data_IF_357739553725
#
_entry.id   IF_357739553725
#
_cell.length_a   1.000
_cell.length_b   1.000
_cell.length_c   1.000
_cell.angle_alpha   90.00
_cell.angle_beta   90.00
_cell.angle_gamma   90.00
#
_symmetry.space_group_name_H-M   'P 1'
#
loop_
_entity.id
_entity.type
_entity.pdbx_description
1 polymer ?
#
# COMPACT_ATOMS: atom_id res chain seq x y z
N UNK A 1 -25.32 -4.08 -11.39
CA UNK A 1 -24.36 -3.95 -10.10
C UNK A 1 -23.52 -4.80 -10.52
N UNK A 2 -22.13 -5.03 -10.42
CA UNK A 2 -21.50 -6.01 -10.04
C UNK A 2 -21.09 -6.38 -8.95
N UNK A 3 -21.38 -7.53 -8.21
CA UNK A 3 -21.30 -7.77 -7.33
C UNK A 3 -20.36 -8.27 -6.39
N UNK A 4 -19.63 -7.15 -5.94
CA UNK A 4 -18.28 -7.51 -5.58
C UNK A 4 -18.30 -7.58 -4.37
N UNK A 5 -17.59 -9.10 -4.06
CA UNK A 5 -17.33 -9.68 -2.83
C UNK A 5 -16.17 -9.21 -2.23
N UNK A 6 -15.88 -8.39 -0.72
CA UNK A 6 -14.23 -8.15 -0.20
C UNK A 6 -14.92 -7.11 0.75
N UNK A 7 -13.62 -7.35 1.35
CA UNK A 7 -13.50 -5.88 2.24
C UNK A 7 -13.25 -4.91 1.85
N UNK A 8 -14.20 -3.42 2.45
CA UNK A 8 -14.26 -1.87 1.65
C UNK A 8 -12.83 -2.00 2.04
N UNK A 9 -11.94 -1.00 0.87
CA UNK A 9 -10.53 -0.54 1.81
C UNK A 9 -9.62 -1.73 0.93
N UNK A 10 -9.74 -3.12 0.80
CA UNK A 10 -9.14 -4.17 0.33
C UNK A 10 -9.18 -4.70 -1.47
N UNK A 11 -10.89 -3.97 -1.80
CA UNK A 11 -10.69 -5.00 -2.78
C UNK A 11 -10.39 -4.06 -4.23
N UNK A 12 -9.57 -4.41 -4.85
CA UNK A 12 -8.78 -3.63 -6.18
C UNK A 12 -10.21 -3.60 -7.00
N UNK A 13 -9.65 -2.29 -7.92
CA UNK A 13 -10.37 -2.07 -8.99
C UNK A 13 -10.89 -2.26 -9.62
N UNK A 14 -9.98 -3.07 -10.47
CA UNK A 14 -10.48 -4.00 -11.43
C UNK A 14 -11.62 -5.08 -11.02
N UNK A 15 -12.09 -5.20 -9.80
CA UNK A 15 -13.06 -6.28 -9.57
C UNK A 15 -14.51 -5.78 -8.96
N UNK A 16 -14.54 -4.04 -9.02
CA UNK A 16 -15.90 -3.55 -9.38
C UNK A 16 -15.55 -2.50 -10.87
N UNK A 17 -14.91 -2.45 -11.20
CA UNK A 17 -14.68 -1.52 -12.96
C UNK A 17 -13.55 -1.99 -13.54
N UNK A 18 -14.49 -2.90 -14.38
CA UNK A 18 -13.57 -3.46 -15.64
C UNK A 18 -12.87 -2.19 -16.55
N UNK A 19 -12.83 -0.99 -16.41
CA UNK A 19 -11.85 -0.28 -16.87
C UNK A 19 -10.35 -0.53 -16.55
N UNK A 20 -9.79 -1.33 -15.35
CA UNK A 20 -8.68 -1.66 -14.83
C UNK A 20 -8.19 -2.78 -15.33
N UNK A 21 -9.09 -3.52 -15.93
CA UNK A 21 -8.78 -4.87 -16.55
C UNK A 21 -9.73 -6.19 -16.26
N UNK A 22 -8.67 -7.26 -16.38
CA UNK A 22 -9.65 -8.13 -15.94
C UNK A 22 -9.21 -8.68 -14.64
N UNK A 23 -10.47 -9.12 -14.12
CA UNK A 23 -9.86 -9.53 -12.30
C UNK A 23 -8.89 -11.00 -12.89
N UNK A 24 -7.89 -10.83 -11.84
CA UNK A 24 -7.00 -11.72 -11.78
C UNK A 24 -6.27 -12.30 -10.08
N UNK A 25 -5.08 -12.85 -10.35
CA UNK A 25 -4.39 -13.15 -8.87
C UNK A 25 -3.14 -11.82 -8.66
N UNK A 26 -3.27 -10.73 -9.25
CA UNK A 26 -3.20 -9.43 -8.72
C UNK A 26 -4.30 -8.75 -8.50
N UNK A 27 -5.42 -9.12 -7.89
CA UNK A 27 -6.26 -8.68 -7.23
C UNK A 27 -5.94 -9.32 -5.66
N UNK A 28 -5.24 -10.37 -5.56
CA UNK A 28 -4.80 -10.77 -3.99
C UNK A 28 -3.28 -9.56 -3.49
N UNK A 29 -2.85 -9.49 -4.81
CA UNK A 29 -1.40 -8.41 -4.46
C UNK A 29 -1.77 -7.68 -4.15
N UNK A 30 -2.94 -7.02 -4.71
CA UNK A 30 -3.02 -5.16 -4.48
C UNK A 30 -4.09 -5.50 -2.84
N UNK A 31 -4.92 -6.67 -2.27
CA UNK A 31 -4.97 -6.50 -1.25
C UNK A 31 -4.20 -6.96 -0.02
N UNK A 32 -2.74 -7.61 -0.40
CA UNK A 32 -1.54 -7.77 0.32
C UNK A 32 -0.98 -6.69 1.03
N UNK A 33 -0.76 -5.68 -0.56
CA UNK A 33 -0.28 -4.36 -0.51
C UNK A 33 -0.94 -3.50 0.76
N UNK A 34 -2.35 -3.61 0.52
CA UNK A 34 -3.49 -2.84 1.67
C UNK A 34 -3.08 -3.05 3.28
N UNK A 35 -2.94 -4.43 3.07
CA UNK A 35 -2.55 -4.85 4.62
C UNK A 35 -1.05 -4.81 4.90
N UNK A 36 -0.36 -4.99 4.06
CA UNK A 36 1.59 -4.61 4.54
C UNK A 36 1.28 -2.94 5.05
N UNK A 37 0.60 -2.10 4.22
CA UNK A 37 0.71 -0.69 4.49
C UNK A 37 -0.06 -0.42 6.14
N UNK A 38 -1.14 -0.89 6.21
CA UNK A 38 -2.21 -1.36 7.44
C UNK A 38 -0.66 -1.58 8.64
N UNK A 39 -0.13 -2.50 8.42
CA UNK A 39 0.59 -3.56 9.19
C UNK A 39 1.89 -1.99 10.25
N UNK A 40 2.65 -1.70 9.11
CA UNK A 40 3.23 -0.89 9.25
C UNK A 40 2.97 0.26 9.75
N UNK A 41 1.92 0.93 9.06
CA UNK A 41 1.92 2.23 9.24
C UNK A 41 0.87 2.79 10.65
N UNK A 42 0.61 1.41 11.41
CA UNK A 42 -0.19 1.84 12.66
C UNK A 42 -1.50 1.74 12.43
N UNK A 43 -2.30 1.36 13.77
CA UNK A 43 -3.64 1.95 13.87
C UNK A 43 -4.08 3.03 14.39
N UNK A 44 -3.19 3.97 14.87
CA UNK A 44 -3.36 5.12 15.67
C UNK A 44 -3.39 6.61 13.94
N UNK A 45 -2.18 5.99 13.51
CA UNK A 45 -2.40 7.17 12.05
C UNK A 45 -3.67 7.30 11.35
N UNK A 46 -4.17 5.89 11.38
CA UNK A 46 -5.45 5.43 10.23
C UNK A 46 -6.21 6.50 11.35
N UNK A 47 -6.72 6.44 12.28
CA UNK A 47 -7.97 7.27 12.46
C UNK A 47 -7.69 8.86 12.68
N UNK A 48 -6.66 9.22 12.53
CA UNK A 48 -6.30 10.81 12.42
C UNK A 48 -6.28 11.02 10.92
N UNK A 49 -5.66 10.43 9.99
CA UNK A 49 -5.82 10.11 9.01
C UNK A 49 -7.53 10.26 8.12
N UNK A 50 -8.63 9.88 8.68
CA UNK A 50 -9.68 9.43 8.88
C UNK A 50 -10.65 10.70 9.05
N UNK A 51 -10.21 11.03 10.10
CA UNK A 51 -11.04 12.42 11.01
C UNK A 51 -10.33 13.98 10.52
N UNK A 52 -9.27 13.86 9.83
CA UNK A 52 -8.29 15.42 9.63
C UNK A 52 -7.99 15.40 7.96
N UNK A 53 -8.30 14.66 7.31
CA UNK A 53 -8.20 14.62 5.75
C UNK A 53 -9.48 14.51 4.86
N UNK A 54 -10.01 15.64 4.51
CA UNK A 54 -11.02 15.46 3.67
C UNK A 54 -11.45 15.13 2.36
N UNK A 55 -10.32 14.66 2.23
CA UNK A 55 -10.38 14.30 0.15
C UNK A 55 -9.29 13.55 0.40
N UNK A 56 -8.02 12.81 0.90
CA UNK A 56 -7.10 12.12 0.51
C UNK A 56 -7.12 10.61 0.81
N UNK A 57 -7.05 9.87 -0.08
CA UNK A 57 -7.09 8.61 -0.46
C UNK A 57 -5.58 8.03 0.25
N UNK A 58 -6.14 7.15 1.11
CA UNK A 58 -4.62 6.34 2.45
C UNK A 58 -3.45 6.25 1.48
N UNK A 59 -3.39 5.82 0.93
CA UNK A 59 -2.04 5.48 0.12
C UNK A 59 -1.28 6.60 -0.03
N UNK A 60 -2.37 7.72 -0.65
CA UNK A 60 -1.50 8.95 -1.48
C UNK A 60 -0.59 9.97 -0.31
N UNK A 61 -1.15 10.22 1.29
CA UNK A 61 -1.02 10.37 2.08
C UNK A 61 0.29 10.09 2.70
N UNK A 62 0.08 8.65 2.49
CA UNK A 62 1.45 7.78 3.09
C UNK A 62 2.67 8.30 1.95
N UNK A 63 2.19 8.21 0.49
CA UNK A 63 3.34 8.80 -0.03
C UNK A 63 3.65 10.14 -0.13
N UNK A 64 2.97 10.77 0.39
CA UNK A 64 3.21 12.39 0.65
C UNK A 64 3.87 12.63 1.93
N UNK A 65 3.69 11.56 3.14
CA UNK A 65 5.09 11.82 4.07
C UNK A 65 6.16 11.07 4.21
N UNK A 66 6.01 10.38 2.78
CA UNK A 66 7.37 9.45 3.04
C UNK A 66 8.42 10.35 2.37
N UNK A 67 7.40 11.16 0.93
CA UNK A 67 8.70 12.45 0.17
C UNK A 67 8.93 13.69 1.19
N UNK A 68 8.06 14.19 2.16
CA UNK A 68 8.23 15.47 2.92
C UNK A 68 9.02 15.24 4.23
N UNK A 69 8.86 14.82 5.12
CA UNK A 69 9.58 14.56 6.36
C UNK A 69 10.48 13.66 6.62
N UNK A 70 11.09 12.73 6.16
CA UNK A 70 11.90 11.80 6.46
C UNK A 70 12.05 11.17 7.97
N UNK A 71 10.87 11.46 8.16
CA UNK A 71 10.91 11.02 9.55
C UNK A 71 9.02 9.70 9.40
N UNK A 72 8.76 9.08 9.07
CA UNK A 72 7.21 8.08 9.23
C UNK A 72 6.68 8.59 10.32
N UNK A 73 7.40 8.72 11.52
CA UNK A 73 6.27 8.72 12.80
C UNK A 73 6.14 7.34 13.13
N UNK A 74 6.62 6.21 12.73
CA UNK A 74 6.49 5.13 12.92
C UNK A 74 6.32 4.56 14.58
N UNK A 75 5.06 4.44 15.11
CA UNK A 75 5.06 4.18 16.60
C UNK A 75 5.86 2.63 17.01
N UNK A 76 6.48 2.92 18.12
CA UNK A 76 7.41 1.81 18.03
C UNK A 76 8.46 0.96 17.77
N UNK A 77 8.75 1.74 16.22
CA UNK A 77 10.16 1.48 16.05
C UNK A 77 11.62 2.00 16.49
N UNK A 78 12.23 1.47 17.08
CA UNK A 78 13.40 2.14 18.35
C UNK A 78 14.74 1.78 17.31
N UNK A 79 15.03 1.08 16.14
CA UNK A 79 16.22 0.85 16.06
C UNK A 79 16.12 1.81 13.98
N UNK A 80 17.26 2.08 14.00
CA UNK A 80 17.38 2.56 12.77
C UNK A 80 17.04 1.18 11.15
N UNK A 81 17.47 0.23 11.47
CA UNK A 81 17.43 -0.80 10.95
C UNK A 81 16.35 -1.66 10.97
N UNK A 82 15.26 -1.13 11.89
CA UNK A 82 13.94 -1.42 12.05
C UNK A 82 13.14 -0.07 10.85
N UNK A 83 13.48 0.88 11.29
CA UNK A 83 13.26 2.00 10.74
C UNK A 83 13.48 2.12 8.77
N UNK A 84 14.70 2.07 8.49
CA UNK A 84 15.42 1.26 7.10
C UNK A 84 14.06 0.27 6.76
N UNK A 85 13.64 -1.11 7.48
CA UNK A 85 12.89 -2.14 6.81
C UNK A 85 11.53 -1.66 6.68
N UNK A 86 10.54 -0.88 7.63
CA UNK A 86 9.61 -0.24 7.30
C UNK A 86 9.07 0.72 6.38
N UNK A 87 10.27 1.68 5.57
CA UNK A 87 10.24 1.95 4.79
C UNK A 87 10.75 0.87 3.47
N UNK A 88 10.96 0.16 3.66
CA UNK A 88 11.19 -0.87 2.55
C UNK A 88 9.66 -1.72 2.07
N UNK A 89 9.13 -1.73 3.37
CA UNK A 89 8.03 -2.58 3.81
C UNK A 89 6.78 -1.52 2.78
N UNK A 90 7.01 -0.23 2.89
CA UNK A 90 6.01 1.12 2.69
C UNK A 90 6.17 1.02 0.94
N UNK A 91 6.83 0.74 0.43
CA UNK A 91 7.40 1.01 -1.09
C UNK A 91 7.09 -0.35 -1.45
N UNK A 92 7.63 -1.32 -0.76
CA UNK A 92 6.96 -2.64 -1.27
C UNK A 92 5.30 -2.79 -1.50
N UNK A 93 4.72 -2.00 -0.23
CA UNK A 93 3.12 -2.08 -0.31
C UNK A 93 2.69 -1.13 -1.19
N UNK A 94 2.93 -0.19 -1.60
CA UNK A 94 2.60 1.39 -2.46
C UNK A 94 2.80 0.34 -4.05
N UNK A 95 3.76 -0.29 -4.30
CA UNK A 95 3.90 -0.84 -5.85
C UNK A 95 2.96 -2.37 -5.75
N UNK A 96 2.24 -2.84 -4.43
CA UNK A 96 1.44 -3.92 -4.75
C UNK A 96 0.07 -3.01 -4.73
N UNK A 97 -0.27 -2.22 -4.63
CA UNK A 97 -1.61 -1.37 -4.38
C UNK A 97 -1.71 -0.76 -5.74
N UNK A 98 -0.98 -0.20 -6.97
CA UNK A 98 -1.14 0.14 -7.99
C UNK A 98 -2.59 -0.22 -9.10
N UNK A 99 -3.24 0.79 -9.24
CA UNK A 99 -4.26 0.98 -9.70
C UNK A 99 -4.64 -0.02 -10.95
N UNK A 100 -3.56 -0.13 -11.97
CA UNK A 100 -3.28 -1.23 -13.08
C UNK A 100 -2.75 -2.45 -12.35
N UNK A 101 -3.40 -3.27 -12.47
CA UNK A 101 -3.35 -4.54 -12.59
C UNK A 101 -1.24 -5.01 -13.27
N UNK A 102 -1.40 -4.22 -14.40
CA UNK A 102 -0.35 -4.89 -14.69
C UNK A 102 1.32 -4.21 -14.18
N UNK A 103 0.95 -3.28 -13.69
CA UNK A 103 1.77 -2.53 -12.93
C UNK A 103 2.15 -2.74 -11.22
N UNK A 104 1.42 -3.66 -10.81
CA UNK A 104 1.56 -4.11 -9.56
C UNK A 104 2.97 -5.94 -9.99
N UNK A 105 3.54 -5.84 -8.58
CA UNK A 105 4.55 -6.87 -9.11
C UNK A 105 4.27 -8.58 -9.51
N UNK A 106 4.78 -9.52 -9.52
CA UNK A 106 3.92 -10.55 -10.23
C UNK A 106 5.11 -11.66 -8.83
N UNK A 107 4.05 -12.36 -8.22
CA UNK A 107 4.87 -12.95 -6.37
C UNK A 107 6.45 -13.59 -6.98
N UNK A 108 6.58 -13.65 -8.49
CA UNK A 108 7.91 -14.36 -8.26
C UNK A 108 9.15 -13.13 -8.48
N UNK A 109 9.17 -11.98 -9.13
CA UNK A 109 9.48 -10.83 -8.98
C UNK A 109 9.70 -9.92 -7.41
N UNK A 110 9.43 -10.63 -6.56
CA UNK A 110 9.15 -9.48 -4.91
C UNK A 110 10.28 -9.29 -4.99
N UNK A 111 11.65 -10.32 -4.75
CA UNK A 111 12.67 -10.28 -5.00
C UNK A 111 13.69 -8.86 -5.56
N UNK A 112 13.12 -8.77 -6.57
CA UNK A 112 13.98 -7.53 -7.24
C UNK A 112 13.69 -6.22 -7.64
N UNK A 113 12.39 -6.00 -7.19
CA UNK A 113 11.71 -4.61 -6.80
C UNK A 113 12.17 -3.92 -5.71
N UNK A 114 12.13 -4.84 -4.33
CA UNK A 114 12.53 -4.30 -3.29
C UNK A 114 14.32 -3.95 -2.91
N UNK A 115 14.78 -4.59 -3.95
CA UNK A 115 16.27 -4.33 -4.19
C UNK A 115 16.61 -3.11 -5.12
N UNK A 116 15.91 -2.31 -5.93
CA UNK A 116 16.17 -1.43 -6.72
C UNK A 116 15.56 0.29 -6.33
N UNK A 117 14.87 -0.30 -5.30
CA UNK A 117 14.05 0.94 -4.43
C UNK A 117 15.23 1.18 -2.99
N UNK A 118 16.32 0.60 -3.32
CA UNK A 118 17.37 1.01 -1.85
C UNK A 118 18.38 1.06 -2.42
N UNK A 119 19.07 1.54 -3.60
CA UNK A 119 19.91 2.09 -4.17
C UNK A 119 19.84 3.93 -4.43
#
# INVERSE_FOLDING_TARGET
MLHARGTIGYIAPEVFSRHFGRVSHKADVYSYGMLVLEMVWGRENIGQSVEDTSDLYFPHSIYKKLECDGDIGLHGIESEEDEKLARKMILVGLCCIQANPLDRPTTNKNSALASSACD
#
